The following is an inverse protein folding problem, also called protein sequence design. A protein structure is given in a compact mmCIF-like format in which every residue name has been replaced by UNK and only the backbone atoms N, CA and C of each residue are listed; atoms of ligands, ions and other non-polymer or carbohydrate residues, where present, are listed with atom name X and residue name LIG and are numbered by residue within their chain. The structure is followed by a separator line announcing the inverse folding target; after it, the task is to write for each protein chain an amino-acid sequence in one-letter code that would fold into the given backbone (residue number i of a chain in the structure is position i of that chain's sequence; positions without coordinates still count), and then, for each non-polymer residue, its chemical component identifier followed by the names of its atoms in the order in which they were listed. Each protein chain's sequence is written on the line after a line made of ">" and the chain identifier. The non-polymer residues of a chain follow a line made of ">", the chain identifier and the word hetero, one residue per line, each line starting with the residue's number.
data_IF_708848099266
#
_entry.id   IF_708848099266
#
_cell.length_a   1.000
_cell.length_b   1.000
_cell.length_c   1.000
_cell.angle_alpha   90.00
_cell.angle_beta   90.00
_cell.angle_gamma   90.00
#
_symmetry.space_group_name_H-M   'P 1'
#
loop_
_entity.id
_entity.type
_entity.pdbx_description
1 polymer ?
#
# COMPACT_ATOMS: atom_id res chain seq x y z
N UNK A 1 5.32 -3.20 -16.95
CA UNK A 1 3.83 -3.16 -16.63
C UNK A 1 3.87 -1.47 -15.92
N UNK A 2 2.96 -0.33 -15.98
CA UNK A 2 3.37 0.58 -15.06
C UNK A 2 2.68 0.17 -13.47
N UNK A 3 3.44 0.89 -12.88
CA UNK A 3 2.92 0.52 -11.37
C UNK A 3 1.38 0.68 -11.04
N UNK A 4 0.59 1.43 -11.40
CA UNK A 4 -0.91 1.40 -11.45
C UNK A 4 -1.55 0.32 -11.86
N UNK A 5 -1.13 -0.48 -12.83
CA UNK A 5 -1.84 -1.37 -13.25
C UNK A 5 -1.56 -2.98 -12.71
N UNK A 6 -0.07 -2.65 -11.79
CA UNK A 6 0.07 -3.92 -11.03
C UNK A 6 -1.09 -3.15 -9.93
N UNK A 7 -1.19 -2.50 -8.97
CA UNK A 7 -1.77 -2.25 -8.07
C UNK A 7 -3.50 -2.55 -8.52
N UNK A 8 -3.49 -2.37 -9.69
CA UNK A 8 -4.90 -2.36 -10.32
C UNK A 8 -5.53 -4.06 -10.30
N UNK A 9 -4.52 -4.38 -11.04
CA UNK A 9 -4.57 -5.83 -11.77
C UNK A 9 -4.60 -6.80 -9.95
N UNK A 10 -3.81 -6.56 -9.06
CA UNK A 10 -3.86 -7.12 -7.68
C UNK A 10 -4.88 -7.01 -6.37
N UNK A 11 -5.32 -5.19 -6.57
CA UNK A 11 -6.61 -4.82 -5.87
C UNK A 11 -6.13 -4.92 -4.67
N UNK A 12 -5.42 -4.89 -4.00
CA UNK A 12 -4.76 -5.44 -2.46
C UNK A 12 -3.04 -4.90 -2.69
N UNK A 13 -2.62 -4.04 -1.37
CA UNK A 13 -1.56 -3.89 -1.11
C UNK A 13 -1.57 -4.66 0.48
N UNK A 14 -0.56 -5.12 0.29
CA UNK A 14 -0.12 -5.63 1.77
C UNK A 14 0.82 -4.55 2.99
N UNK A 15 -0.10 -4.37 3.90
CA UNK A 15 0.93 -3.27 4.47
C UNK A 15 1.40 -3.94 5.87
N UNK A 16 2.87 -4.24 5.58
CA UNK A 16 3.12 -4.90 6.65
C UNK A 16 4.43 -4.02 7.34
N UNK A 17 4.47 -4.67 8.79
CA UNK A 17 5.23 -4.60 9.73
C UNK A 17 6.10 -5.28 10.56
N UNK A 18 7.31 -5.85 10.26
CA UNK A 18 8.12 -6.19 10.13
C UNK A 18 9.36 -5.81 11.73
N UNK A 19 9.36 -6.53 12.58
CA UNK A 19 10.43 -6.63 14.01
C UNK A 19 11.91 -6.83 13.69
N UNK A 20 12.02 -8.06 12.29
CA UNK A 20 13.38 -8.49 12.27
C UNK A 20 13.53 -8.59 10.63
N UNK A 21 14.46 -8.06 9.69
CA UNK A 21 14.61 -7.68 8.90
C UNK A 21 14.70 -9.14 7.83
N UNK A 22 15.26 -10.41 8.42
CA UNK A 22 15.52 -11.57 7.37
C UNK A 22 14.17 -12.04 6.97
N UNK A 23 13.05 -11.46 8.30
CA UNK A 23 11.48 -11.99 8.03
C UNK A 23 10.77 -11.80 6.36
N UNK A 24 11.27 -10.60 5.78
CA UNK A 24 11.24 -9.87 4.78
C UNK A 24 11.17 -10.80 3.70
N UNK A 25 12.49 -11.38 2.91
CA UNK A 25 12.08 -12.32 1.37
C UNK A 25 11.54 -13.55 2.27
N UNK A 26 11.30 -14.25 3.06
CA UNK A 26 10.21 -15.57 3.06
C UNK A 26 8.96 -15.18 2.81
N UNK A 27 8.69 -13.96 3.89
CA UNK A 27 7.09 -13.24 3.43
C UNK A 27 6.43 -12.74 2.78
N UNK A 28 7.61 -12.56 1.66
CA UNK A 28 7.41 -11.69 0.02
C UNK A 28 7.77 -12.85 -0.70
N UNK A 29 8.07 -14.13 -0.42
CA UNK A 29 8.19 -15.67 -1.18
C UNK A 29 6.44 -15.99 -1.13
N UNK A 30 5.89 -15.78 -0.22
CA UNK A 30 4.67 -15.97 0.80
C UNK A 30 3.93 -15.43 -0.57
N UNK A 31 3.81 -14.12 -0.35
CA UNK A 31 3.04 -13.34 -1.57
C UNK A 31 3.04 -13.23 -2.86
N UNK A 32 4.26 -13.83 -3.27
CA UNK A 32 4.43 -13.95 -4.85
C UNK A 32 4.01 -15.48 -5.09
N UNK A 33 4.30 -16.46 -4.35
CA UNK A 33 3.38 -17.59 -4.53
C UNK A 33 1.40 -17.14 -4.21
N UNK A 34 0.94 -16.89 -3.43
CA UNK A 34 -0.37 -16.12 -3.88
C UNK A 34 -0.53 -15.20 -4.87
N UNK A 35 -0.01 -14.80 -5.70
CA UNK A 35 0.06 -14.33 -7.08
C UNK A 35 0.35 -12.25 -6.05
N UNK A 36 0.72 -12.28 -4.99
CA UNK A 36 0.49 -10.30 -4.94
C UNK A 36 2.19 -9.92 -4.92
N UNK A 37 2.54 -9.49 -5.91
CA UNK A 37 3.82 -8.85 -6.56
C UNK A 37 3.93 -7.73 -5.69
N UNK A 38 3.47 -6.96 -4.31
CA UNK A 38 3.58 -6.19 -4.23
C UNK A 38 3.57 -6.01 -2.51
N UNK A 39 4.41 -5.23 -1.80
CA UNK A 39 4.85 -5.34 -0.36
C UNK A 39 4.91 -3.72 -0.07
N UNK A 40 3.95 -3.41 0.88
CA UNK A 40 4.61 -2.05 1.66
C UNK A 40 4.97 -2.29 3.22
N UNK A 41 6.70 -2.50 3.30
CA UNK A 41 7.25 -2.31 4.41
C UNK A 41 6.83 -0.65 5.15
N UNK A 42 6.48 -0.76 6.11
CA UNK A 42 6.48 0.69 6.77
C UNK A 42 7.36 0.75 7.93
N UNK A 43 7.65 1.81 8.12
CA UNK A 43 9.06 2.58 8.55
C UNK A 43 7.91 3.23 10.40
N UNK A 44 7.63 1.95 10.97
CA UNK A 44 7.00 1.40 12.37
C UNK A 44 8.05 0.68 12.93
N UNK A 45 9.30 0.38 12.74
CA UNK A 45 10.07 -0.41 13.20
C UNK A 45 11.89 -0.27 12.70
N UNK A 46 12.35 -0.44 13.33
CA UNK A 46 14.24 -0.01 12.89
C UNK A 46 14.13 -1.48 11.66
N UNK A 47 13.95 -2.13 11.74
CA UNK A 47 14.14 -3.37 11.02
C UNK A 47 13.83 -2.90 9.58
N UNK A 48 13.08 -1.90 8.97
CA UNK A 48 12.35 -1.61 7.83
C UNK A 48 12.94 -1.33 6.19
N UNK A 49 13.97 -0.29 7.01
CA UNK A 49 15.02 0.17 5.67
C UNK A 49 16.10 -1.38 5.34
N UNK A 50 16.35 -1.69 6.20
CA UNK A 50 16.99 -3.38 5.36
C UNK A 50 16.29 -4.52 5.20
N UNK A 51 15.06 -4.55 6.03
CA UNK A 51 13.59 -5.04 4.83
C UNK A 51 13.79 -5.22 3.83
N UNK A 52 13.52 -3.75 3.32
CA UNK A 52 13.50 -3.22 2.01
C UNK A 52 14.73 -3.34 0.71
N UNK A 53 15.70 -3.35 1.89
CA UNK A 53 17.56 -3.40 1.00
C UNK A 53 17.15 -5.51 0.73
N UNK A 54 17.14 -5.60 1.96
CA UNK A 54 16.74 -7.31 1.86
C UNK A 54 15.94 -7.86 0.49
N UNK A 55 14.53 -7.60 0.41
CA UNK A 55 13.76 -7.73 -0.74
C UNK A 55 14.39 -7.32 -1.89
N UNK A 56 15.03 -5.70 -2.10
CA UNK A 56 15.22 -5.53 -3.26
C UNK A 56 16.40 -6.29 -3.75
N UNK A 57 17.62 -7.02 -3.05
CA UNK A 57 18.64 -7.95 -3.66
C UNK A 57 18.29 -9.34 -3.55
N UNK A 58 16.98 -9.83 -3.34
CA UNK A 58 16.99 -11.06 -3.18
C UNK A 58 15.73 -11.52 -3.68
N UNK A 59 14.63 -10.83 -3.95
CA UNK A 59 13.36 -10.95 -4.57
C UNK A 59 12.88 -9.80 -5.85
N UNK A 60 13.40 -9.95 -6.95
CA UNK A 60 13.28 -9.03 -7.81
C UNK A 60 11.90 -8.88 -8.51
N UNK A 61 11.04 -9.63 -8.14
CA UNK A 61 9.90 -10.14 -8.96
C UNK A 61 8.45 -9.15 -7.87
N UNK A 62 9.01 -8.58 -7.24
CA UNK A 62 8.28 -7.97 -5.93
C UNK A 62 8.49 -6.02 -6.04
N UNK A 63 7.35 -5.50 -5.57
CA UNK A 63 7.27 -4.23 -6.00
C UNK A 63 7.15 -3.97 -4.39
N UNK A 64 8.25 -3.05 -4.11
CA UNK A 64 8.75 -2.71 -2.45
C UNK A 64 8.39 -1.41 -2.27
N UNK A 65 6.95 -1.10 -1.38
CA UNK A 65 6.90 0.04 -0.81
C UNK A 65 7.39 0.48 0.58
N UNK A 66 7.69 1.81 0.98
CA UNK A 66 8.26 2.16 1.64
C UNK A 66 6.67 2.87 2.66
N UNK A 67 6.36 2.10 3.63
CA UNK A 67 5.33 2.93 4.10
C UNK A 67 5.27 3.99 5.48
N UNK A 68 4.42 4.30 5.82
CA UNK A 68 4.87 5.14 7.17
C UNK A 68 5.88 6.10 7.54
N UNK A 69 6.19 6.30 5.72
CA UNK A 69 7.53 7.47 6.28
C UNK A 69 7.13 8.90 6.67
N UNK A 70 6.89 9.49 7.48
CA UNK A 70 6.80 10.46 8.58
C UNK A 70 8.06 11.69 8.63
N UNK A 71 8.99 11.02 7.71
CA UNK A 71 10.19 12.73 7.60
C UNK A 71 10.65 12.26 6.30
N UNK A 72 11.74 13.87 6.08
CA UNK A 72 12.64 13.44 5.01
C UNK A 72 13.63 12.73 5.36
N UNK A 73 13.96 12.75 6.10
CA UNK A 73 15.51 11.30 6.61
C UNK A 73 14.35 9.94 6.00
N UNK A 74 13.59 9.48 6.51
CA UNK A 74 12.84 8.28 6.86
C UNK A 74 12.35 7.95 4.78
N UNK A 75 12.41 9.27 4.40
CA UNK A 75 12.05 9.19 3.13
C UNK A 75 13.43 9.32 2.47
N UNK A 76 14.49 9.65 2.78
CA UNK A 76 15.96 9.41 1.95
C UNK A 76 16.32 7.91 2.39
N UNK A 77 16.48 7.01 3.64
CA UNK A 77 16.60 5.99 3.96
C UNK A 77 15.76 4.92 3.08
N UNK A 78 14.69 5.09 2.93
CA UNK A 78 13.90 4.54 2.15
C UNK A 78 14.57 4.36 0.80
N UNK A 79 14.44 5.45 0.03
CA UNK A 79 15.14 5.80 -1.29
C UNK A 79 16.37 5.05 -1.41
N UNK A 80 17.60 5.48 -0.79
CA UNK A 80 18.80 4.62 -0.44
C UNK A 80 18.55 2.99 -0.43
N UNK A 81 17.43 2.30 0.45
CA UNK A 81 17.04 0.99 0.44
C UNK A 81 17.00 0.01 -0.78
N UNK A 82 16.12 1.14 -1.70
CA UNK A 82 15.76 0.83 -2.96
C UNK A 82 14.53 0.91 -3.05
N UNK A 83 13.24 1.37 -2.40
CA UNK A 83 12.25 1.25 -2.29
C UNK A 83 11.36 1.83 -3.51
N UNK A 84 10.35 1.25 -4.55
CA UNK A 84 9.88 1.99 -5.55
C UNK A 84 8.95 2.92 -5.79
N UNK A 85 8.21 2.68 -4.08
CA UNK A 85 7.74 3.72 -3.96
C UNK A 85 7.38 4.27 -2.72
N UNK A 86 6.75 5.54 -2.48
CA UNK A 86 6.38 5.96 -1.03
C UNK A 86 5.07 6.22 -0.70
N UNK A 87 4.81 6.05 0.60
CA UNK A 87 3.51 6.17 1.30
C UNK A 87 3.36 6.77 2.62
N UNK A 88 2.60 7.58 2.49
CA UNK A 88 2.90 8.66 3.84
C UNK A 88 1.59 8.39 4.41
N UNK A 89 1.54 8.35 5.88
CA UNK A 89 0.09 8.04 6.75
C UNK A 89 -1.34 9.55 6.35
N UNK A 90 -0.28 10.47 6.22
CA UNK A 90 -1.24 11.98 5.93
C UNK A 90 -0.58 13.11 5.03
N UNK A 91 -1.02 13.55 4.36
CA UNK A 91 -0.19 14.66 3.48
C UNK A 91 0.93 15.64 4.38
N UNK A 92 2.19 15.34 4.04
CA UNK A 92 3.15 16.40 4.79
C UNK A 92 3.92 17.28 3.22
N UNK A 93 3.90 18.63 3.16
CA UNK A 93 4.29 18.64 2.12
C UNK A 93 5.82 18.98 1.67
N UNK A 94 6.67 18.79 3.20
CA UNK A 94 8.25 18.38 3.04
C UNK A 94 8.50 16.90 2.23
N UNK A 95 7.67 16.22 2.69
CA UNK A 95 8.18 14.62 2.09
C UNK A 95 7.65 14.71 0.78
N UNK A 96 6.41 15.38 0.68
CA UNK A 96 5.97 15.25 -0.72
C UNK A 96 6.88 15.99 -1.79
N UNK A 97 7.74 17.18 -1.26
CA UNK A 97 8.27 17.85 -2.34
C UNK A 97 9.76 17.39 -2.78
N UNK A 98 9.94 17.02 -1.28
CA UNK A 98 11.21 15.74 -1.75
C UNK A 98 11.51 14.19 -2.58
N UNK A 99 9.91 14.06 -2.25
CA UNK A 99 9.69 12.62 -2.99
C UNK A 99 10.17 13.44 -4.44
N UNK A 100 9.27 14.64 -5.06
CA UNK A 100 9.33 14.54 -6.18
C UNK A 100 10.36 15.22 -6.95
N UNK A 101 11.05 15.76 -6.03
CA UNK A 101 12.74 16.71 -6.30
C UNK A 101 13.51 15.32 -6.23
N UNK A 102 13.64 13.87 -6.27
CA UNK A 102 13.93 12.39 -6.11
C UNK A 102 13.41 12.01 -7.37
N UNK A 103 12.42 12.25 -8.30
CA UNK A 103 11.21 11.68 -9.27
C UNK A 103 10.65 10.22 -8.67
N UNK A 104 10.72 10.19 -7.16
CA UNK A 104 10.10 9.10 -6.77
C UNK A 104 8.63 9.63 -6.54
N UNK A 105 7.79 8.14 -7.40
CA UNK A 105 6.32 7.59 -6.94
C UNK A 105 6.18 8.10 -5.38
N UNK A 106 4.88 9.11 -4.82
CA UNK A 106 4.40 9.34 -3.46
C UNK A 106 3.05 8.97 -4.00
N UNK A 107 2.70 8.17 -2.52
CA UNK A 107 0.79 8.26 -2.30
C UNK A 107 0.41 9.02 -1.08
N UNK A 108 0.52 10.24 -0.64
CA UNK A 108 0.28 10.99 0.58
C UNK A 108 -0.85 10.36 1.03
N UNK A 109 -1.14 9.81 2.07
CA UNK A 109 -2.54 9.98 3.12
C UNK A 109 -3.15 11.09 2.87
N UNK A 110 -4.73 11.24 2.59
CA UNK A 110 -5.54 12.02 2.83
C UNK A 110 -6.85 11.84 3.31
N UNK A 111 -7.85 12.69 4.21
CA UNK A 111 -8.71 11.84 4.64
C UNK A 111 -9.94 12.97 4.28
N UNK A 112 -9.63 13.74 4.05
CA UNK A 112 -10.58 15.06 3.32
C UNK A 112 -10.33 16.08 1.77
N UNK A 113 -11.54 16.82 1.65
CA UNK A 113 -11.59 17.78 0.09
C UNK A 113 -10.35 18.27 0.01
N UNK A 114 -9.87 19.63 1.28
CA UNK A 114 -8.89 20.47 1.31
C UNK A 114 -7.70 19.82 1.22
N UNK A 115 -7.40 18.14 1.80
CA UNK A 115 -6.14 17.32 1.73
C UNK A 115 -5.84 16.86 -0.35
N UNK A 116 -7.15 16.48 -0.58
CA UNK A 116 -7.01 16.11 -2.06
C UNK A 116 -6.33 17.48 -2.97
N UNK A 117 -7.42 18.41 -2.34
CA UNK A 117 -6.82 20.07 -3.39
C UNK A 117 -5.45 20.17 -3.27
N UNK A 118 -4.84 19.92 -1.88
CA UNK A 118 -3.63 20.13 -1.88
C UNK A 118 -2.37 19.06 -2.37
N UNK A 119 -3.10 18.11 -2.48
CA UNK A 119 -1.88 16.85 -3.37
C UNK A 119 -2.22 17.23 -5.32
N UNK A 120 -3.12 17.56 -5.74
CA UNK A 120 -4.05 17.69 -6.61
C UNK A 120 -3.34 19.10 -7.25
N UNK A 121 -3.08 19.53 -6.47
CA UNK A 121 -1.98 21.12 -6.93
C UNK A 121 -0.56 21.01 -7.20
N UNK A 122 -0.27 19.54 -6.41
CA UNK A 122 0.70 19.10 -7.20
C UNK A 122 1.04 17.88 -7.98
N UNK A 123 -0.07 17.90 -9.15
CA UNK A 123 -0.18 16.93 -9.79
C UNK A 123 -0.01 15.50 -9.17
N UNK A 124 -0.91 15.50 -8.39
CA UNK A 124 -0.92 13.53 -7.51
C UNK A 124 -2.52 13.72 -7.28
N UNK A 125 -2.63 12.07 -8.47
CA UNK A 125 -3.25 12.07 -8.64
C UNK A 125 -4.04 10.45 -8.49
N UNK A 126 -2.90 9.73 -7.28
CA UNK A 126 -3.31 8.56 -7.02
C UNK A 126 -3.02 9.24 -5.39
N UNK A 127 -3.82 8.76 -4.64
CA UNK A 127 -3.63 9.21 -3.03
C UNK A 127 -4.05 7.71 -2.31
N UNK A 128 -3.26 7.75 -1.05
CA UNK A 128 -3.71 7.21 0.29
C UNK A 128 -4.50 7.41 0.82
N UNK A 129 -6.27 7.07 0.90
CA UNK A 129 -7.43 7.08 2.09
C UNK A 129 -6.98 6.98 3.50
N UNK A 130 -6.78 7.48 4.38
CA UNK A 130 -6.72 6.56 5.30
C UNK A 130 -6.77 7.91 6.78
N UNK A 131 -7.19 7.58 7.79
CA UNK A 131 -7.66 5.74 8.25
C UNK A 131 -9.36 5.61 7.46
N UNK A 132 -8.96 4.48 6.38
CA UNK A 132 -10.22 4.83 6.02
C UNK A 132 -11.95 4.47 6.69
N UNK A 133 -11.80 3.08 7.32
CA UNK A 133 -13.37 3.32 7.66
C UNK A 133 -13.78 3.80 8.47
N UNK A 134 -12.13 4.88 9.76
CA UNK A 134 -13.36 5.67 10.71
C UNK A 134 -13.15 7.32 10.10
N UNK A 135 -12.73 7.26 8.69
CA UNK A 135 -12.71 8.50 8.12
C UNK A 135 -14.37 8.66 6.88
N UNK A 136 -15.26 7.80 7.32
CA UNK A 136 -16.66 7.69 6.72
C UNK A 136 -16.08 6.68 5.57
N UNK A 137 -15.63 6.35 5.26
CA UNK A 137 -15.31 4.43 4.60
C UNK A 137 -15.99 4.57 2.95
N UNK A 138 -16.52 3.90 2.81
CA UNK A 138 -17.40 3.64 1.23
C UNK A 138 -18.17 5.03 0.99
N UNK A 139 -19.04 5.83 1.98
CA UNK A 139 -19.44 6.65 2.11
C UNK A 139 -18.62 8.11 1.51
N UNK A 140 -17.49 8.36 2.05
CA UNK A 140 -16.77 9.03 1.72
C UNK A 140 -16.05 8.97 -0.04
N UNK A 141 -15.98 7.79 -0.06
CA UNK A 141 -15.37 7.74 -1.86
C UNK A 141 -15.84 7.81 -2.54
N UNK A 142 -17.40 7.37 -2.14
CA UNK A 142 -18.60 7.92 -2.92
C UNK A 142 -18.85 9.38 -2.82
N UNK A 143 -18.96 9.88 -2.21
CA UNK A 143 -18.95 11.63 -2.39
C UNK A 143 -17.93 12.23 -2.79
N UNK A 144 -16.63 12.15 -2.77
CA UNK A 144 -15.59 12.58 -3.60
C UNK A 144 -15.42 12.53 -5.23
N UNK A 145 -15.66 10.77 -5.24
CA UNK A 145 -15.61 11.06 -7.01
C UNK A 145 -16.58 11.69 -8.03
N UNK A 146 -17.65 12.53 -7.35
CA UNK A 146 -18.29 12.81 -8.61
C UNK A 146 -17.48 14.62 -8.40
N UNK A 147 -16.84 14.94 -7.79
CA UNK A 147 -16.14 15.93 -7.36
C UNK A 147 -14.29 15.96 -8.00
N UNK A 148 -13.71 15.13 -8.08
CA UNK A 148 -12.20 15.03 -7.82
C UNK A 148 -12.03 13.97 -8.83
N UNK A 149 -11.50 14.12 -9.90
CA UNK A 149 -10.80 13.40 -10.75
C UNK A 149 -9.26 12.63 -10.05
N UNK A 150 -9.08 11.68 -8.87
CA UNK A 150 -8.78 10.91 -8.28
C UNK A 150 -8.81 9.56 -8.34
N UNK A 151 -7.76 8.96 -8.02
CA UNK A 151 -7.85 7.33 -7.54
C UNK A 151 -7.35 7.38 -5.87
N UNK A 152 -7.78 6.86 -5.60
CA UNK A 152 -7.89 6.42 -3.69
C UNK A 152 -7.14 4.83 -3.44
N UNK A 153 -6.37 4.73 -2.83
CA UNK A 153 -6.24 3.35 -2.10
C UNK A 153 -6.36 3.64 -0.61
N UNK A 154 -7.52 3.41 -0.27
CA UNK A 154 -8.23 2.83 1.00
C UNK A 154 -7.60 2.30 1.94
N UNK A 155 -7.14 2.29 2.90
CA UNK A 155 -6.05 1.73 3.60
C UNK A 155 -6.72 2.03 5.29
N UNK A 156 -6.93 0.67 6.34
CA UNK A 156 -7.82 0.85 8.09
C UNK A 156 -8.90 0.45 8.01
N UNK A 157 -8.71 -0.80 8.30
CA UNK A 157 -10.42 -1.14 9.23
C UNK A 157 -10.61 -1.95 7.84
N UNK A 158 -9.89 -2.34 6.56
CA UNK A 158 -10.20 -3.05 5.25
C UNK A 158 -9.62 -4.68 5.71
N UNK A 159 -10.81 -5.19 5.15
CA UNK A 159 -9.89 -7.13 5.34
C UNK A 159 -11.12 -7.68 4.28
N UNK A 160 -11.52 -8.70 4.29
CA UNK A 160 -11.69 -9.72 3.40
C UNK A 160 -13.55 -9.44 3.34
N UNK A 161 -13.70 -9.59 4.52
CA UNK A 161 -15.62 -9.00 4.69
C UNK A 161 -16.15 -7.52 3.74
N UNK A 162 -15.47 -6.69 3.74
CA UNK A 162 -15.41 -5.29 2.71
C UNK A 162 -14.95 -4.75 1.71
N UNK A 163 -13.37 -5.59 1.70
CA UNK A 163 -12.53 -4.85 0.20
C UNK A 163 -13.62 -5.13 -0.49
N UNK A 164 -14.66 -5.94 -1.36
CA UNK A 164 -15.28 -5.82 -2.36
C UNK A 164 -15.65 -4.31 -2.70
N UNK A 165 -16.63 -4.28 -1.16
CA UNK A 165 -17.29 -2.89 -1.48
C UNK A 165 -16.62 -1.83 -1.52
N UNK A 166 -15.04 -1.74 -1.27
CA UNK A 166 -14.77 -0.72 -1.72
C UNK A 166 -13.95 -0.85 -3.11
N UNK A 167 -13.75 -1.70 -3.55
CA UNK A 167 -13.00 -2.09 -5.00
C UNK A 167 -14.08 -2.13 -5.98
N UNK A 168 -15.57 -1.74 -5.56
CA UNK A 168 -16.45 -1.49 -6.65
C UNK A 168 -16.66 -0.27 -6.80
N UNK A 169 -16.50 0.76 -5.94
CA UNK A 169 -16.23 1.99 -6.12
C UNK A 169 -15.26 2.57 -7.53
N UNK A 170 -15.51 3.31 -8.35
CA UNK A 170 -14.45 3.43 -9.62
C UNK A 170 -13.55 4.43 -9.57
N UNK A 171 -13.62 5.37 -8.05
CA UNK A 171 -12.40 5.97 -7.68
C UNK A 171 -11.48 4.86 -7.21
N UNK A 172 -11.61 3.57 -6.88
CA UNK A 172 -10.69 3.04 -5.43
C UNK A 172 -9.69 1.95 -7.25
N UNK A 173 -8.11 2.53 -6.38
CA UNK A 173 -7.67 1.64 -7.46
C UNK A 173 -7.16 0.55 -6.89
N UNK A 174 -7.00 0.11 -5.95
CA UNK A 174 -6.41 -0.87 -4.95
C UNK A 174 -6.58 -0.56 -3.32
N UNK A 175 -6.74 -1.46 -2.82
CA UNK A 175 -6.85 -1.15 -1.38
C UNK A 175 -5.56 -1.74 -0.33
N UNK A 176 -5.14 -1.03 1.09
CA UNK A 176 -4.47 -1.59 1.71
C UNK A 176 -4.98 -2.36 2.73
N UNK A 177 -4.14 -3.14 2.97
CA UNK A 177 -4.88 -4.62 3.86
C UNK A 177 -3.19 -5.02 4.86
N UNK A 178 -3.68 -5.40 6.16
CA UNK A 178 -2.89 -6.08 7.17
C UNK A 178 -3.70 -7.68 7.54
N UNK A 179 -4.70 -7.66 7.00
CA UNK A 179 -4.94 -8.97 7.63
C UNK A 179 -4.38 -10.34 7.35
N UNK A 180 -4.17 -10.24 6.13
CA UNK A 180 -3.39 -11.71 5.39
C UNK A 180 -1.48 -11.88 5.98
N UNK A 181 -1.50 -10.33 6.20
CA UNK A 181 -0.23 -10.26 6.87
C UNK A 181 0.12 -9.70 8.23
N UNK A 182 -0.81 -10.41 9.19
CA UNK A 182 -0.50 -9.62 10.77
C UNK A 182 0.81 -9.80 11.12
N UNK A 183 0.93 -9.04 12.12
CA UNK A 183 2.65 -8.91 13.02
C UNK A 183 2.56 -10.10 14.05
N UNK A 184 1.20 -10.90 14.25
CA UNK A 184 1.65 -12.18 14.47
C UNK A 184 2.00 -13.21 13.76
N UNK A 185 1.57 -13.10 12.40
CA UNK A 185 1.70 -14.76 11.86
C UNK A 185 3.12 -14.42 11.33
N UNK A 186 3.81 -12.77 11.41
CA UNK A 186 5.01 -12.75 10.36
C UNK A 186 6.10 -13.19 11.81
N UNK A 187 5.59 -12.71 12.81
CA UNK A 187 6.67 -12.89 14.06
C UNK A 187 6.77 -14.11 14.15
N UNK A 188 5.80 -15.46 14.47
CA UNK A 188 5.38 -16.59 14.55
C UNK A 188 5.96 -17.70 12.90
N UNK A 189 6.25 -16.86 12.01
CA UNK A 189 6.51 -17.58 10.54
C UNK A 189 5.72 -18.26 10.11
N UNK A 190 4.32 -17.66 9.84
CA UNK A 190 3.17 -18.95 9.46
C UNK A 190 3.09 -18.28 8.56
N UNK A 191 3.95 -18.43 7.22
CA UNK A 191 4.33 -18.36 5.64
C UNK A 191 3.36 -19.10 5.41
N UNK A 192 2.59 -20.18 4.96
CA UNK A 192 1.95 -21.22 4.59
C UNK A 192 0.70 -20.19 5.01
N UNK A 193 -0.02 -20.16 6.23
CA UNK A 193 -1.26 -19.00 6.83
C UNK A 193 -1.05 -17.94 5.91
N UNK A 194 -0.17 -16.76 6.26
CA UNK A 194 0.02 -15.97 5.14
C UNK A 194 -0.53 -16.16 3.47
N UNK A 195 0.28 -17.64 3.19
CA UNK A 195 0.00 -17.51 1.71
C UNK A 195 -1.25 -18.20 1.70
N UNK A 196 -2.43 -18.77 2.51
CA UNK A 196 -3.49 -19.29 2.55
C UNK A 196 -4.51 -17.87 1.93
N UNK A 197 -4.46 -16.82 3.48
CA UNK A 197 -5.17 -15.51 3.12
C UNK A 197 -4.81 -14.74 1.96
N UNK A 198 -3.66 -14.78 1.68
CA UNK A 198 -3.19 -13.66 0.39
C UNK A 198 -4.21 -14.49 -0.75
N UNK A 199 -4.00 -15.89 -0.68
CA UNK A 199 -4.46 -16.20 -1.69
C UNK A 199 -6.31 -16.50 -2.27
N UNK A 200 -6.56 -16.26 -0.55
CA UNK A 200 -8.11 -16.17 -0.71
C UNK A 200 -8.75 -14.40 -0.58
N UNK A 201 -7.54 -13.77 -0.80
CA UNK A 201 -7.48 -11.76 -0.97
C UNK A 201 -7.71 -11.88 -2.17
N UNK A 202 -6.85 -12.40 -3.10
CA UNK A 202 -6.43 -12.58 -4.53
C UNK A 202 -7.93 -13.45 -4.83
N UNK A 203 -8.16 -14.40 -5.12
CA UNK A 203 -9.43 -15.12 -5.14
C UNK A 203 -11.09 -13.95 -5.55
N UNK A 204 -11.32 -13.40 -4.23
CA UNK A 204 -11.81 -12.72 -4.06
C UNK A 204 -11.88 -11.35 -5.30
N UNK A 205 -10.65 -11.00 -5.58
CA UNK A 205 -10.55 -10.05 -6.35
C UNK A 205 -10.70 -9.99 -7.45
N UNK A 206 -9.98 -10.95 -7.90
CA UNK A 206 -10.92 -12.09 -9.06
C UNK A 206 -12.01 -12.39 -9.69
N UNK A 207 -12.53 -12.88 -8.32
CA UNK A 207 -14.13 -13.23 -8.98
C UNK A 207 -14.30 -11.39 -9.55
N UNK A 208 -14.47 -10.45 -8.82
CA UNK A 208 -14.71 -9.24 -9.00
C UNK A 208 -14.47 -8.79 -10.45
N UNK A 209 -12.95 -9.08 -10.28
CA UNK A 209 -12.47 -7.99 -11.73
C UNK A 209 -12.36 -9.24 -12.92
N UNK A 210 -12.29 -10.29 -13.10
CA UNK A 210 -12.34 -11.04 -13.92
C UNK A 210 -13.51 -11.65 -14.62
N UNK A 211 -14.49 -11.68 -14.30
CA UNK A 211 -16.29 -11.51 -15.12
C UNK A 211 -16.20 -10.02 -15.97
N UNK A 212 -15.90 -9.76 -15.88
CA UNK A 212 -15.56 -8.14 -16.90
C UNK A 212 -15.28 -8.59 -18.35
#
# INVERSE_FOLDING_TARGET
>A
MKQEEIFYNTGIIPVIKIDKAEKAVPLAEALLKAGIPIAEITFRSDAAEKGISLLKKNVSEILVGAGTVLTPDQLERAVGAGADFIVTPGYNPDIVEKALSLNKLIYPGVNSPSQVEIALSKGLTILKFFPAEVSGGIGMMKALQPVYNVKFIPTGGISAANIVKYLECKNVLACGGTWMVSAELIENEKYDEIYRLSKEAVGIISALRGGK
#
